data_IF_812460596337
#
_entry.id   IF_812460596337
#
_cell.length_a   1.000
_cell.length_b   1.000
_cell.length_c   1.000
_cell.angle_alpha   90.00
_cell.angle_beta   90.00
_cell.angle_gamma   90.00
#
_symmetry.space_group_name_H-M   'P 1'
#
loop_
_entity.id
_entity.type
_entity.pdbx_description
1 polymer ?
#
# COMPACT_ATOMS: atom_id res chain seq x y z
N UNK A 1 -14.76 16.37 5.30
CA UNK A 1 -14.05 17.57 5.42
C UNK A 1 -14.05 17.12 7.25
N UNK A 2 -15.25 17.58 7.97
CA UNK A 2 -15.62 17.47 8.98
C UNK A 2 -14.57 16.63 10.04
N UNK A 3 -14.74 15.21 9.59
CA UNK A 3 -14.31 14.18 10.33
C UNK A 3 -12.65 14.57 10.60
N UNK A 4 -12.01 14.57 8.88
CA UNK A 4 -10.89 14.88 8.83
C UNK A 4 -10.41 15.81 9.96
N UNK A 5 -10.97 17.06 10.14
CA UNK A 5 -10.94 18.23 10.61
C UNK A 5 -10.95 17.79 12.29
N UNK A 6 -11.75 17.31 12.73
CA UNK A 6 -11.80 16.50 14.07
C UNK A 6 -10.89 15.91 14.46
N UNK A 7 -10.46 14.84 13.50
CA UNK A 7 -9.33 13.87 13.77
C UNK A 7 -7.83 14.50 13.92
N UNK A 8 -8.01 15.67 12.88
CA UNK A 8 -6.65 16.50 13.45
C UNK A 8 -6.16 17.43 13.92
N UNK A 9 -7.83 18.28 14.93
CA UNK A 9 -7.79 18.51 15.79
C UNK A 9 -7.44 17.51 17.23
N UNK A 10 -8.00 16.31 17.49
CA UNK A 10 -7.82 15.58 18.21
C UNK A 10 -5.82 14.95 18.32
N UNK A 11 -5.35 15.14 16.68
CA UNK A 11 -4.16 14.86 16.96
C UNK A 11 -2.78 15.65 17.52
N UNK A 12 -3.29 16.98 17.59
CA UNK A 12 -2.67 17.73 18.60
C UNK A 12 -3.16 17.80 19.96
N UNK A 13 -4.10 17.48 20.25
CA UNK A 13 -4.43 17.11 21.99
C UNK A 13 -3.20 16.41 22.59
N UNK A 14 -2.77 16.45 23.80
CA UNK A 14 -1.97 15.37 24.88
C UNK A 14 -2.93 14.62 24.69
N UNK A 15 -2.64 13.37 24.27
CA UNK A 15 -2.97 11.86 24.24
C UNK A 15 -3.13 11.62 25.58
N UNK A 16 -2.57 11.85 26.53
CA UNK A 16 -2.78 11.71 27.64
C UNK A 16 -4.11 11.59 28.41
N UNK A 17 -5.33 12.87 27.88
CA UNK A 17 -6.09 12.99 27.88
C UNK A 17 -7.85 12.37 27.74
N UNK A 18 -7.31 11.34 26.11
CA UNK A 18 -8.28 10.86 25.66
C UNK A 18 -7.94 9.47 25.53
N UNK A 19 -6.76 9.14 25.11
CA UNK A 19 -6.35 7.46 25.47
C UNK A 19 -7.30 6.57 25.83
N UNK A 20 -7.82 6.49 26.60
CA UNK A 20 -8.49 5.79 27.52
C UNK A 20 -9.70 5.92 27.47
N UNK A 21 -10.33 7.06 27.03
CA UNK A 21 -11.61 7.63 26.43
C UNK A 21 -11.71 6.88 24.82
N UNK A 22 -10.61 6.95 24.51
CA UNK A 22 -10.66 6.37 22.51
C UNK A 22 -10.85 4.49 22.71
N UNK A 23 -9.80 4.21 23.87
CA UNK A 23 -10.09 3.01 23.94
C UNK A 23 -11.14 2.01 24.66
N UNK A 24 -11.67 2.65 25.05
CA UNK A 24 -13.36 2.37 25.36
C UNK A 24 -14.53 2.45 24.22
N UNK A 25 -13.98 3.16 23.18
CA UNK A 25 -14.91 3.76 22.27
C UNK A 25 -15.90 2.55 21.60
N UNK A 26 -17.44 2.99 21.93
CA UNK A 26 -18.17 1.62 21.20
C UNK A 26 -18.63 2.32 19.69
N UNK A 27 -18.84 3.51 19.04
CA UNK A 27 -19.42 3.68 18.11
C UNK A 27 -17.67 3.16 17.16
N UNK A 28 -18.09 2.25 16.37
CA UNK A 28 -16.74 1.40 15.26
C UNK A 28 -15.50 2.96 14.57
N UNK A 29 -16.91 4.00 14.01
CA UNK A 29 -16.02 4.64 13.32
C UNK A 29 -15.62 5.57 14.14
N UNK A 30 -16.11 6.39 15.28
CA UNK A 30 -15.04 7.06 16.24
C UNK A 30 -13.95 6.68 16.71
N UNK A 31 -14.16 4.80 17.24
CA UNK A 31 -12.95 4.22 17.49
C UNK A 31 -11.68 4.14 16.24
N UNK A 32 -12.04 3.76 15.39
CA UNK A 32 -11.06 3.74 14.44
C UNK A 32 -10.29 5.43 13.88
N UNK A 33 -11.42 6.40 13.59
CA UNK A 33 -10.29 7.71 13.77
C UNK A 33 -9.49 8.04 14.79
N UNK A 34 -10.25 7.81 15.88
CA UNK A 34 -9.27 8.12 17.23
C UNK A 34 -8.05 7.42 17.51
N UNK A 35 -8.36 5.50 16.96
CA UNK A 35 -6.86 4.96 16.82
C UNK A 35 -6.22 5.48 15.64
N UNK A 36 -6.43 5.69 15.04
CA UNK A 36 -5.23 6.65 13.96
C UNK A 36 -4.76 8.07 14.58
N UNK A 37 -5.86 8.72 15.18
CA UNK A 37 -4.67 9.61 15.76
C UNK A 37 -3.80 9.81 17.18
N UNK A 38 -4.56 8.27 17.50
CA UNK A 38 -3.35 8.05 18.71
C UNK A 38 -1.85 7.51 18.10
N UNK A 39 -1.82 6.75 17.06
CA UNK A 39 -0.96 5.77 16.48
C UNK A 39 -0.51 7.51 15.92
N UNK A 40 -0.87 8.35 14.86
CA UNK A 40 -0.16 9.80 14.57
C UNK A 40 0.48 10.59 15.60
N UNK A 41 -0.61 10.91 16.95
CA UNK A 41 0.20 11.59 18.03
C UNK A 41 1.54 10.98 18.89
N UNK A 42 1.97 9.62 18.56
CA UNK A 42 3.30 9.09 19.20
C UNK A 42 4.52 9.64 18.06
N UNK A 43 5.55 9.59 19.01
CA UNK A 43 6.91 10.51 18.45
C UNK A 43 7.69 9.08 18.63
N UNK A 44 7.17 8.01 19.49
CA UNK A 44 7.87 6.82 20.13
C UNK A 44 7.41 5.93 19.81
N UNK A 45 7.86 4.59 19.93
CA UNK A 45 7.31 3.23 19.60
C UNK A 45 6.54 3.09 21.10
N UNK A 46 4.86 2.25 21.03
CA UNK A 46 4.84 1.97 22.52
C UNK A 46 3.95 1.04 21.88
N UNK A 47 4.45 -0.38 22.06
CA UNK A 47 4.03 -1.50 22.30
C UNK A 47 2.69 -1.75 23.37
N UNK A 48 2.61 -1.09 24.40
CA UNK A 48 1.51 -1.66 25.18
C UNK A 48 0.55 -0.79 24.83
N UNK A 49 0.48 0.24 24.17
CA UNK A 49 -0.71 1.00 23.49
C UNK A 49 -1.12 0.20 22.07
N UNK A 50 -0.31 -0.49 20.91
CA UNK A 50 -0.17 -1.37 19.80
C UNK A 50 -1.34 -2.51 20.37
N UNK A 51 -1.02 -3.31 21.39
CA UNK A 51 -1.50 -4.22 22.21
C UNK A 51 -2.81 -3.84 22.40
N UNK A 52 -3.10 -2.83 22.83
CA UNK A 52 -4.20 -2.49 23.53
C UNK A 52 -5.63 -2.02 22.63
N UNK A 53 -4.78 -1.26 21.80
CA UNK A 53 -5.14 -0.66 20.54
C UNK A 53 -5.99 -1.77 19.40
N UNK A 54 -4.80 -2.50 19.16
CA UNK A 54 -5.16 -3.49 17.96
C UNK A 54 -6.43 -4.19 18.60
N UNK A 55 -6.45 -4.56 20.53
CA UNK A 55 -7.45 -5.50 20.56
C UNK A 55 -8.87 -4.60 20.62
N UNK A 56 -8.44 -3.17 20.78
CA UNK A 56 -9.74 -2.38 20.75
C UNK A 56 -10.44 -2.88 18.96
N UNK A 57 -9.70 -2.48 18.31
CA UNK A 57 -9.58 -2.92 16.47
C UNK A 57 -10.60 -4.12 16.47
N UNK A 58 -9.85 -5.34 17.10
CA UNK A 58 -10.40 -6.29 16.60
C UNK A 58 -12.10 -6.79 17.09
N UNK A 59 -12.39 -6.02 18.11
CA UNK A 59 -14.19 -6.13 18.49
C UNK A 59 -14.44 -5.26 17.40
N UNK A 60 -14.26 -4.76 16.70
CA UNK A 60 -15.17 -4.39 15.47
C UNK A 60 -15.61 -5.28 14.33
N UNK A 61 -17.03 -5.65 14.28
CA UNK A 61 -17.61 -6.99 13.59
C UNK A 61 -17.06 -5.72 11.84
N UNK A 62 -16.31 -6.79 11.15
CA UNK A 62 -16.15 -6.26 9.43
C UNK A 62 -17.59 -5.95 8.66
N UNK A 63 -18.28 -7.21 9.11
CA UNK A 63 -19.81 -6.94 8.27
C UNK A 63 -20.62 -5.85 8.27
N UNK A 64 -20.81 -5.03 9.66
CA UNK A 64 -21.11 -3.69 9.70
C UNK A 64 -20.62 -2.41 9.15
N UNK A 65 -19.10 -2.83 8.63
CA UNK A 65 -18.51 -1.75 8.30
C UNK A 65 -18.75 -1.26 6.63
N UNK A 66 -18.74 -0.23 6.20
CA UNK A 66 -19.17 0.65 4.71
C UNK A 66 -17.83 0.93 3.94
N UNK A 67 -17.87 0.60 2.62
CA UNK A 67 -16.10 0.47 2.36
C UNK A 67 -15.36 1.23 2.49
N UNK A 68 -15.56 2.28 2.99
CA UNK A 68 -14.30 4.03 3.43
C UNK A 68 -14.22 3.03 4.71
N UNK A 69 -15.20 2.74 5.29
CA UNK A 69 -14.65 2.26 6.72
C UNK A 69 -13.89 1.02 7.24
N UNK A 70 -14.46 0.13 6.19
CA UNK A 70 -13.21 -1.51 6.14
C UNK A 70 -11.53 -0.61 5.79
N UNK A 71 -11.70 0.39 5.36
CA UNK A 71 -10.76 1.16 4.24
C UNK A 71 -9.86 1.84 5.92
N UNK A 72 -10.31 2.44 6.21
CA UNK A 72 -10.06 3.32 7.54
C UNK A 72 -9.91 2.24 8.65
N UNK A 73 -10.15 1.33 8.90
CA UNK A 73 -9.79 0.48 9.84
C UNK A 73 -8.55 -0.52 9.35
N UNK A 74 -7.99 -0.88 8.54
CA UNK A 74 -6.83 -1.51 7.64
C UNK A 74 -6.52 -0.35 8.15
N UNK A 75 -5.98 0.66 8.02
CA UNK A 75 -5.02 2.24 7.55
C UNK A 75 -5.20 2.09 9.63
N UNK A 76 -5.91 2.52 10.36
CA UNK A 76 -5.80 1.93 12.01
C UNK A 76 -4.49 0.73 12.15
N UNK A 77 -4.99 -0.41 11.28
CA UNK A 77 -3.57 -1.52 11.88
C UNK A 77 -2.19 -0.72 10.91
N UNK A 78 -2.55 -0.31 10.19
CA UNK A 78 -1.06 -0.29 9.37
C UNK A 78 -0.05 1.04 10.45
N UNK A 79 -1.12 2.07 10.83
CA UNK A 79 -0.46 2.87 11.61
C UNK A 79 0.13 2.24 12.84
N UNK A 80 -0.59 1.95 13.10
CA UNK A 80 -0.54 1.13 14.63
C UNK A 80 1.03 0.08 14.90
N UNK A 81 1.05 -0.42 13.07
CA UNK A 81 2.09 -1.69 12.69
C UNK A 81 3.12 -0.36 13.02
N UNK A 82 3.33 0.75 11.80
CA UNK A 82 4.24 1.67 11.90
C UNK A 82 4.64 2.57 12.55
N UNK A 83 4.06 3.02 13.15
CA UNK A 83 4.45 3.86 14.24
C UNK A 83 4.09 3.65 15.86
N UNK A 84 3.93 2.42 15.75
CA UNK A 84 4.24 1.84 17.43
C UNK A 84 4.84 0.68 17.90
N UNK A 85 5.54 0.37 16.63
CA UNK A 85 6.81 -0.31 17.12
C UNK A 85 6.55 -1.64 15.65
N UNK A 86 7.43 -2.70 16.06
CA UNK A 86 7.19 -3.89 15.34
C UNK A 86 6.00 -4.92 16.43
N UNK A 87 5.22 -5.45 15.30
CA UNK A 87 3.96 -6.43 16.57
C UNK A 87 4.69 -7.55 17.17
N UNK A 88 4.51 -7.93 18.16
CA UNK A 88 4.49 -9.45 18.88
C UNK A 88 4.46 -10.58 17.93
N UNK A 89 4.79 -11.84 17.74
CA UNK A 89 4.52 -12.92 17.52
C UNK A 89 3.09 -13.30 17.33
N UNK A 90 2.66 -13.19 18.59
CA UNK A 90 1.31 -12.91 19.27
C UNK A 90 0.30 -12.29 18.60
N UNK A 91 0.44 -11.32 18.68
CA UNK A 91 -0.35 -10.09 18.22
C UNK A 91 -0.06 -10.21 16.39
N UNK A 92 1.13 -10.39 15.64
CA UNK A 92 1.26 -10.49 14.35
C UNK A 92 0.77 -11.70 13.80
N UNK A 93 0.49 -13.31 14.99
CA UNK A 93 -0.81 -14.15 14.68
C UNK A 93 -2.08 -14.15 14.43
N UNK A 94 -2.19 -13.28 15.47
CA UNK A 94 -3.72 -12.76 15.74
C UNK A 94 -4.28 -11.87 14.55
N UNK A 95 -3.48 -11.04 13.99
CA UNK A 95 -3.52 -10.05 13.00
C UNK A 95 -4.24 -10.87 11.76
N UNK A 96 -3.08 -11.58 11.34
CA UNK A 96 -2.98 -12.65 10.71
C UNK A 96 -4.49 -13.65 10.07
N UNK A 97 -4.56 -14.49 11.34
CA UNK A 97 -6.07 -14.85 11.34
C UNK A 97 -7.07 -13.92 11.18
N UNK A 98 -7.69 -12.77 11.59
CA UNK A 98 -8.14 -11.81 11.68
C UNK A 98 -8.34 -11.21 9.72
N UNK A 99 -6.94 -11.44 9.37
CA UNK A 99 -7.32 -10.64 8.05
C UNK A 99 -6.92 -11.49 7.01
N UNK A 100 -6.29 -12.51 6.92
CA UNK A 100 -6.02 -13.57 5.66
C UNK A 100 -6.98 -14.17 5.54
N UNK A 101 -8.37 -14.40 5.88
CA UNK A 101 -9.90 -14.66 5.27
C UNK A 101 -10.31 -13.50 4.19
N UNK A 102 -9.68 -12.19 4.61
CA UNK A 102 -10.38 -11.06 3.88
C UNK A 102 -9.74 -10.64 2.43
N UNK A 103 -8.56 -11.44 2.21
CA UNK A 103 -8.16 -11.32 0.88
C UNK A 103 -7.86 -12.30 0.22
N UNK A 104 -8.15 -12.50 -1.14
CA UNK A 104 -8.61 -10.79 -1.75
C UNK A 104 -9.87 -10.94 -1.51
N UNK A 105 -9.86 -9.53 -1.69
CA UNK A 105 -11.65 -8.74 -1.81
C UNK A 105 -12.08 -8.69 -3.18
N UNK A 106 -13.76 -8.66 -2.79
CA UNK A 106 -14.02 -8.03 -4.26
C UNK A 106 -14.50 -6.20 -4.77
N UNK A 107 -13.57 -5.80 -3.98
CA UNK A 107 -12.79 -4.40 -4.08
C UNK A 107 -11.33 -3.97 -4.06
N UNK A 108 -10.85 -3.44 -5.21
CA UNK A 108 -9.26 -3.38 -5.46
C UNK A 108 -9.06 -2.31 -4.59
N UNK A 109 -9.23 -1.16 -3.72
CA UNK A 109 -9.16 -0.63 -2.78
C UNK A 109 -8.84 -1.31 -1.74
N UNK A 110 -9.66 -2.11 -1.47
CA UNK A 110 -9.00 -2.76 -0.31
C UNK A 110 -7.87 -3.81 -0.52
N UNK A 111 -8.23 -4.23 -1.61
CA UNK A 111 -6.63 -5.64 -2.09
C UNK A 111 -5.63 -4.81 -1.66
N UNK A 112 -5.22 -3.44 -2.21
CA UNK A 112 -4.32 -2.75 -2.05
C UNK A 112 -3.76 -2.27 -0.42
N UNK A 113 -4.67 -2.51 0.40
CA UNK A 113 -4.86 -1.85 1.82
C UNK A 113 -4.13 -3.59 2.41
N UNK A 114 -5.22 -4.53 2.13
CA UNK A 114 -4.36 -5.82 2.67
C UNK A 114 -3.54 -6.28 2.01
N UNK A 115 -2.56 -6.04 1.15
CA UNK A 115 -1.82 -6.69 0.81
C UNK A 115 -0.56 -5.76 1.41
N UNK A 116 -0.37 -4.55 1.37
CA UNK A 116 0.34 -4.07 2.19
C UNK A 116 0.43 -4.66 4.06
N UNK A 117 -0.42 -4.64 4.23
CA UNK A 117 -0.51 -5.28 5.60
C UNK A 117 0.10 -6.14 5.35
N UNK A 118 -0.81 -7.32 4.88
CA UNK A 118 -0.65 -8.98 5.00
C UNK A 118 1.14 -8.93 4.54
N UNK A 119 1.49 -8.05 3.73
CA UNK A 119 2.87 -8.10 3.21
C UNK A 119 4.04 -7.56 4.07
N UNK A 120 3.56 -6.48 5.13
CA UNK A 120 4.06 -5.93 6.23
C UNK A 120 4.02 -7.05 7.19
N UNK A 121 2.91 -7.87 7.49
CA UNK A 121 3.10 -9.40 8.97
C UNK A 121 3.45 -10.47 8.37
N UNK A 122 4.04 -10.46 6.98
CA UNK A 122 4.96 -11.82 6.43
C UNK A 122 3.50 -12.72 6.52
N UNK A 123 2.25 -12.44 5.88
CA UNK A 123 1.67 -13.85 5.80
C UNK A 123 2.15 -14.89 4.51
N UNK A 124 1.80 -16.03 4.86
CA UNK A 124 2.75 -17.17 4.34
C UNK A 124 1.97 -17.11 2.31
N UNK A 125 0.40 -16.62 2.69
CA UNK A 125 -0.72 -17.08 1.38
C UNK A 125 -0.45 -15.24 0.51
N UNK A 126 0.09 -14.32 1.20
CA UNK A 126 0.14 -12.83 0.21
C UNK A 126 0.70 -13.10 -1.27
N UNK A 127 1.76 -13.79 -1.08
CA UNK A 127 2.59 -13.96 -2.02
C UNK A 127 1.60 -14.91 -3.40
N UNK A 128 1.32 -15.50 -3.30
CA UNK A 128 0.29 -16.69 -4.14
C UNK A 128 -0.81 -15.74 -5.08
N UNK A 129 -1.65 -15.12 -3.25
CA UNK A 129 -3.25 -14.61 -3.93
C UNK A 129 -2.28 -12.99 -4.54
N UNK A 130 -1.29 -12.61 -4.60
CA UNK A 130 -1.06 -11.02 -4.88
C UNK A 130 -1.19 -11.46 -6.19
N UNK A 131 -0.05 -12.43 -6.38
CA UNK A 131 0.59 -13.01 -8.01
C UNK A 131 -0.87 -13.25 -8.65
N UNK A 132 -1.56 -14.22 -8.29
CA UNK A 132 -3.70 -14.03 -8.93
C UNK A 132 -3.90 -13.37 -9.21
N UNK A 133 -4.05 -11.99 -8.54
CA UNK A 133 -4.25 -10.39 -8.38
C UNK A 133 -3.89 -9.99 -9.54
N UNK A 134 -2.96 -10.20 -9.54
CA UNK A 134 -1.41 -9.25 -10.97
C UNK A 134 -2.02 -9.73 -12.34
N UNK A 135 -2.39 -10.99 -12.44
CA UNK A 135 -2.85 -11.53 -13.43
C UNK A 135 -4.34 -11.26 -14.15
N UNK A 136 -4.63 -10.97 -12.98
CA UNK A 136 -6.00 -10.59 -13.35
C UNK A 136 -6.59 -9.12 -13.14
N UNK A 137 -5.54 -7.96 -12.97
CA UNK A 137 -5.20 -6.66 -13.12
C UNK A 137 -5.78 -6.01 -14.04
N UNK A 138 -6.56 -5.16 -14.18
CA UNK A 138 -7.33 -4.37 -15.06
C UNK A 138 -6.35 -3.13 -15.68
N UNK A 139 -5.83 -2.67 -14.48
CA UNK A 139 -5.04 -1.12 -14.69
C UNK A 139 -3.44 -1.35 -14.27
N UNK A 140 -2.73 -0.55 -14.62
CA UNK A 140 -1.34 -0.41 -14.62
C UNK A 140 -1.11 -0.54 -13.45
N UNK A 141 -1.72 0.56 -12.65
CA UNK A 141 -1.34 1.42 -11.30
C UNK A 141 -1.43 0.18 -10.43
N UNK A 142 -2.67 -0.23 -10.46
CA UNK A 142 -2.80 -2.26 -9.84
C UNK A 142 -1.70 -2.91 -9.72
N UNK A 143 -0.98 -3.17 -10.82
CA UNK A 143 -0.11 -4.20 -11.10
C UNK A 143 1.29 -3.70 -10.23
N UNK A 144 1.60 -2.31 -10.56
CA UNK A 144 2.66 -1.72 -9.92
C UNK A 144 2.54 -1.71 -8.75
N UNK A 145 1.47 -1.82 -7.96
CA UNK A 145 1.01 -1.54 -6.24
C UNK A 145 1.66 -2.80 -6.09
N UNK A 146 1.30 -3.72 -6.78
CA UNK A 146 0.93 -5.04 -5.80
C UNK A 146 2.29 -5.52 -6.35
N UNK A 147 3.12 -5.07 -7.26
CA UNK A 147 4.75 -5.39 -7.63
C UNK A 147 5.88 -4.64 -6.81
N UNK A 148 5.56 -3.77 -6.19
CA UNK A 148 5.62 -2.85 -5.35
C UNK A 148 5.73 -3.37 -3.61
N UNK A 149 4.26 -3.98 -3.72
CA UNK A 149 4.61 -4.67 -2.34
C UNK A 149 5.20 -6.04 -2.10
N UNK A 150 4.91 -6.67 -2.95
CA UNK A 150 6.11 -8.09 -3.05
C UNK A 150 7.49 -7.95 -3.47
N UNK A 151 8.08 -6.99 -3.62
CA UNK A 151 9.42 -6.65 -3.44
C UNK A 151 10.25 -6.88 -2.02
N UNK A 152 9.60 -6.56 -1.31
CA UNK A 152 9.41 -6.78 0.35
C UNK A 152 10.32 -8.14 0.55
N UNK A 153 11.45 -7.74 1.44
CA UNK A 153 11.85 -8.92 2.23
C UNK A 153 11.07 -9.86 2.77
N UNK A 154 11.98 -11.05 3.26
CA UNK A 154 11.36 -11.74 3.66
C UNK A 154 9.60 -12.49 3.64
N UNK A 155 9.89 -12.20 2.17
CA UNK A 155 8.01 -13.12 2.50
C UNK A 155 8.37 -14.40 1.66
N UNK A 156 7.71 -15.37 1.89
CA UNK A 156 7.90 -16.84 1.37
C UNK A 156 7.22 -17.48 0.31
N UNK A 157 8.40 -17.63 -0.62
CA UNK A 157 8.20 -18.05 -2.33
C UNK A 157 8.77 -18.71 -2.45
N UNK A 158 7.51 -20.10 -3.49
CA UNK A 158 8.32 -20.73 -4.21
C UNK A 158 9.01 -20.12 -5.81
N UNK A 159 9.71 -21.44 -6.40
CA UNK A 159 10.70 -20.77 -7.48
C UNK A 159 10.05 -20.12 -8.85
N UNK A 160 8.78 -21.40 -8.60
CA UNK A 160 7.76 -21.19 -9.72
C UNK A 160 6.70 -19.60 -9.37
N UNK A 161 6.19 -18.92 -7.88
CA UNK A 161 5.73 -17.55 -8.24
C UNK A 161 6.67 -16.64 -8.42
N UNK A 162 8.57 -17.20 -7.70
CA UNK A 162 9.15 -15.96 -7.94
C UNK A 162 9.72 -15.80 -9.59
N UNK A 163 9.25 -16.86 -10.53
CA UNK A 163 9.57 -16.59 -12.20
C UNK A 163 8.71 -15.71 -12.47
N UNK A 164 6.84 -15.52 -12.47
CA UNK A 164 5.87 -15.38 -12.61
C UNK A 164 6.06 -13.63 -12.15
N UNK A 165 6.01 -13.33 -11.07
CA UNK A 165 7.45 -12.42 -10.60
C UNK A 165 8.05 -11.71 -11.38
N UNK A 166 8.99 -12.31 -11.72
CA UNK A 166 10.05 -11.47 -12.50
C UNK A 166 9.78 -11.71 -13.67
N UNK A 167 8.69 -12.50 -14.47
CA UNK A 167 8.11 -12.57 -15.89
C UNK A 167 7.22 -11.08 -16.06
N UNK A 168 6.38 -10.52 -14.66
CA UNK A 168 5.70 -9.63 -15.19
C UNK A 168 6.32 -8.17 -15.38
N UNK A 169 7.45 -8.14 -15.28
CA UNK A 169 8.65 -7.33 -15.81
C UNK A 169 8.71 -6.84 -16.74
N UNK A 170 9.15 -8.21 -17.93
CA UNK A 170 8.55 -7.75 -19.70
C UNK A 170 7.67 -7.34 -19.85
N UNK A 171 6.51 -7.28 -19.30
CA UNK A 171 5.04 -7.22 -19.70
C UNK A 171 4.81 -5.54 -19.62
N UNK A 172 5.64 -4.95 -18.38
CA UNK A 172 5.81 -3.55 -18.12
C UNK A 172 6.15 -2.74 -19.02
N UNK A 173 7.37 -3.45 -20.19
CA UNK A 173 7.55 -2.12 -21.30
C UNK A 173 6.37 -1.86 -22.25
N UNK A 174 5.37 -2.53 -21.92
CA UNK A 174 4.24 -2.64 -23.16
C UNK A 174 3.50 -1.01 -22.54
N UNK A 175 3.79 -0.91 -21.08
CA UNK A 175 3.00 0.08 -20.30
C UNK A 175 3.73 1.63 -20.64
N UNK A 176 3.25 2.83 -20.86
CA UNK A 176 3.57 4.30 -20.50
C UNK A 176 3.76 4.60 -19.30
N UNK A 177 4.66 5.54 -19.28
CA UNK A 177 4.65 6.30 -18.22
C UNK A 177 5.32 7.39 -18.31
N UNK A 178 5.20 8.38 -17.36
CA UNK A 178 5.98 9.80 -17.02
C UNK A 178 7.64 9.50 -17.51
N UNK A 179 8.59 10.56 -17.34
CA UNK A 179 10.14 10.59 -17.21
C UNK A 179 10.22 10.02 -15.90
N UNK A 180 9.72 9.50 -14.93
CA UNK A 180 10.50 9.14 -13.97
C UNK A 180 9.67 7.44 -13.64
N UNK A 181 9.09 6.76 -14.89
CA UNK A 181 8.59 5.44 -15.03
C UNK A 181 9.51 4.55 -14.98
N UNK A 182 10.52 4.57 -15.94
CA UNK A 182 11.44 3.35 -16.27
C UNK A 182 12.60 3.63 -15.06
N UNK A 183 12.77 4.30 -14.20
CA UNK A 183 13.59 4.67 -13.23
C UNK A 183 13.36 3.99 -11.80
N UNK A 184 11.71 4.17 -11.99
CA UNK A 184 10.79 3.95 -11.01
C UNK A 184 10.95 1.83 -10.88
N UNK A 185 10.66 1.46 -12.24
CA UNK A 185 10.29 0.26 -12.44
C UNK A 185 11.64 -0.46 -11.87
N UNK A 186 12.61 0.17 -12.49
CA UNK A 186 14.16 -0.29 -12.12
C UNK A 186 14.35 -0.45 -11.33
N UNK A 187 13.77 0.37 -10.47
CA UNK A 187 14.34 0.41 -9.05
C UNK A 187 13.29 -0.89 -7.92
N UNK A 188 12.09 -0.77 -8.26
CA UNK A 188 11.08 -2.03 -7.78
C UNK A 188 12.01 -3.21 -8.26
N UNK A 189 12.82 -3.48 -9.58
CA UNK A 189 13.35 -5.21 -10.07
C UNK A 189 14.77 -5.52 -9.25
N UNK A 190 15.07 -3.94 -8.65
CA UNK A 190 17.14 -3.77 -8.13
C UNK A 190 16.21 -4.50 -6.85
N UNK A 191 15.37 -3.59 -6.32
CA UNK A 191 15.31 -3.97 -4.77
C UNK A 191 14.55 -5.49 -4.15
N UNK A 192 14.07 -6.20 -5.42
CA UNK A 192 13.43 -7.56 -5.46
C UNK A 192 14.54 -8.52 -5.84
N UNK A 193 15.34 -8.21 -6.72
CA UNK A 193 16.74 -9.07 -6.72
C UNK A 193 17.96 -8.85 -5.38
N UNK A 194 18.06 -7.42 -4.77
CA UNK A 194 18.51 -7.88 -3.88
C UNK A 194 18.60 -8.25 -2.47
N UNK A 195 17.62 -9.29 -2.55
CA UNK A 195 16.84 -10.58 -1.52
C UNK A 195 17.24 -11.88 -2.17
N UNK A 196 17.72 -11.88 -3.58
CA UNK A 196 17.61 -13.14 -3.86
C UNK A 196 19.23 -13.90 -3.76
N UNK A 197 19.38 -15.24 -3.35
CA UNK A 197 20.40 -16.26 -3.52
C UNK A 197 20.99 -15.75 -4.80
N UNK A 198 22.34 -16.50 -4.43
CA UNK A 198 23.14 -16.80 -5.99
C UNK A 198 22.61 -17.63 -6.72
N UNK A 199 22.05 -18.85 -6.27
CA UNK A 199 21.14 -19.62 -6.78
C UNK A 199 20.11 -19.11 -7.58
N UNK A 200 18.97 -18.25 -6.50
CA UNK A 200 17.79 -18.27 -7.25
C UNK A 200 18.16 -17.04 -8.48
N UNK A 201 19.22 -16.22 -8.46
CA UNK A 201 19.57 -15.39 -9.66
C UNK A 201 20.08 -16.13 -10.75
N UNK A 202 20.79 -17.37 -10.63
CA UNK A 202 21.06 -18.10 -11.73
C UNK A 202 19.97 -18.56 -12.49
N UNK A 203 18.81 -19.70 -11.41
CA UNK A 203 17.73 -20.10 -12.14
C UNK A 203 16.72 -18.80 -12.70
N UNK A 204 16.45 -17.68 -12.49
CA UNK A 204 16.14 -16.64 -13.05
C UNK A 204 16.31 -16.33 -14.33
N UNK A 205 17.74 -16.29 -14.62
CA UNK A 205 18.84 -16.07 -16.15
C UNK A 205 18.17 -14.80 -16.38
N UNK A 206 17.81 -14.43 -17.48
CA UNK A 206 17.83 -13.23 -17.95
C UNK A 206 16.64 -12.50 -17.37
N UNK A 207 15.62 -13.28 -16.28
CA UNK A 207 14.89 -12.62 -15.64
C UNK A 207 15.08 -11.63 -14.32
N UNK A 208 16.99 -12.62 -13.99
CA UNK A 208 17.19 -11.48 -13.18
C UNK A 208 18.04 -9.65 -13.31
N UNK A 209 17.52 -9.66 -14.61
CA UNK A 209 18.07 -8.29 -15.03
C UNK A 209 16.96 -7.66 -16.09
N UNK A 210 16.94 -6.33 -15.54
CA UNK A 210 15.73 -5.37 -16.33
C UNK A 210 16.44 -4.53 -17.61
N UNK A 211 15.79 -4.19 -18.11
CA UNK A 211 16.32 -3.30 -19.54
C UNK A 211 15.07 -2.03 -19.34
N UNK A 212 14.96 -1.10 -18.93
CA UNK A 212 13.82 -0.25 -19.39
C UNK A 212 13.87 0.51 -20.38
N UNK A 213 14.78 -0.07 -21.03
CA UNK A 213 14.59 1.02 -22.54
C UNK A 213 14.55 0.07 -23.56
N UNK A 214 14.22 -0.91 -23.28
CA UNK A 214 13.94 -1.97 -24.25
C UNK A 214 12.22 -2.04 -24.54
N UNK A 215 12.07 -1.44 -26.22
CA UNK A 215 10.72 -1.37 -26.47
C UNK A 215 10.02 -2.91 -26.58
N UNK A 216 8.80 -2.42 -26.28
CA UNK A 216 7.74 -3.91 -26.24
C UNK A 216 7.82 -4.42 -27.96
N UNK A 217 7.78 -5.43 -27.96
CA UNK A 217 8.06 -6.45 -29.24
C UNK A 217 6.50 -6.16 -30.04
N UNK A 218 6.34 -6.21 -31.24
CA UNK A 218 5.35 -6.10 -32.22
C UNK A 218 4.29 -6.61 -31.58
N UNK A 219 4.25 -7.99 -31.04
CA UNK A 219 3.06 -9.02 -30.92
C UNK A 219 2.68 -8.24 -29.58
N UNK A 220 3.29 -7.83 -28.20
CA UNK A 220 2.62 -7.30 -27.05
C UNK A 220 1.51 -6.00 -27.42
N UNK A 221 1.38 -5.34 -28.32
CA UNK A 221 0.82 -4.21 -29.12
C UNK A 221 -1.01 -4.50 -28.49
N UNK A 222 -1.62 -5.65 -28.03
CA UNK A 222 -2.86 -5.92 -27.94
C UNK A 222 -2.97 -5.30 -26.78
N UNK A 223 -2.47 -4.83 -25.86
CA UNK A 223 -2.39 -4.10 -24.29
C UNK A 223 -2.32 -3.17 -24.33
N UNK A 224 -2.51 -2.18 -25.51
CA UNK A 224 -2.88 -0.47 -25.30
C UNK A 224 -3.07 -0.19 -24.16
N UNK A 225 -2.66 0.56 -23.04
CA UNK A 225 -3.44 1.48 -22.56
C UNK A 225 -4.33 2.47 -22.95
N UNK A 226 -5.61 2.99 -22.54
CA UNK A 226 -6.25 3.58 -23.52
C UNK A 226 -5.58 4.90 -23.96
N UNK A 227 -5.35 5.12 -25.17
CA UNK A 227 -5.40 6.68 -26.23
C UNK A 227 -5.01 7.95 -25.31
N UNK A 228 -3.87 8.06 -25.90
CA UNK A 228 -3.38 9.70 -25.40
C UNK A 228 -4.46 10.34 -25.61
N UNK A 229 -5.22 10.74 -24.68
CA UNK A 229 -6.27 12.08 -24.83
C UNK A 229 -5.37 13.13 -24.88
N UNK A 230 -5.00 14.00 -25.82
CA UNK A 230 -4.43 14.86 -26.63
C UNK A 230 -4.35 15.84 -26.01
N UNK A 231 -3.69 16.37 -24.21
CA UNK A 231 -4.15 17.17 -23.71
C UNK A 231 -3.69 18.91 -24.60
N UNK A 232 -4.98 19.64 -24.96
CA UNK A 232 -3.87 20.54 -26.16
C UNK A 232 -3.10 21.32 -25.00
N UNK A 233 -2.27 22.24 -25.23
CA UNK A 233 -1.63 23.06 -24.38
C UNK A 233 -2.35 24.35 -23.90
N UNK A 234 -2.72 24.49 -22.60
CA UNK A 234 -3.68 25.45 -22.15
C UNK A 234 -3.10 26.51 -21.70
N UNK A 235 -1.83 27.04 -21.35
CA UNK A 235 -0.47 28.25 -20.98
C UNK A 235 0.53 27.40 -20.15
N UNK A 236 1.67 28.28 -20.65
CA UNK A 236 2.68 28.41 -20.10
C UNK A 236 2.54 29.32 -18.20
N UNK A 237 2.35 28.86 -17.14
CA UNK A 237 2.15 29.63 -16.25
C UNK A 237 3.56 30.22 -15.79
N UNK A 238 3.57 32.01 -15.47
CA UNK A 238 4.64 32.09 -15.30
C UNK A 238 4.67 32.76 -13.67
N UNK A 239 5.73 32.88 -12.92
CA UNK A 239 5.70 33.53 -11.60
C UNK A 239 4.36 34.72 -11.88
N UNK A 240 4.52 35.61 -12.74
CA UNK A 240 3.99 37.19 -13.03
C UNK A 240 2.40 36.60 -13.09
N UNK A 241 2.31 35.15 -13.40
CA UNK A 241 0.24 35.29 -13.57
C UNK A 241 0.01 35.57 -12.20
N UNK A 242 0.84 35.02 -11.04
CA UNK A 242 -0.05 35.38 -9.56
C UNK A 242 0.48 35.82 -9.02
N UNK A 243 0.95 37.29 -9.41
CA UNK A 243 1.34 38.69 -9.15
C UNK A 243 0.13 39.59 -9.70
N UNK A 244 -1.24 39.80 -8.57
CA UNK A 244 -1.92 40.72 -9.33
C UNK A 244 -2.50 41.45 -7.29
N UNK A 245 -2.02 42.14 -7.32
CA UNK A 245 -3.14 43.37 -6.55
C UNK A 245 -3.06 43.47 -5.47
N UNK A 246 -2.11 43.52 -4.19
CA UNK A 246 -1.80 44.31 -3.18
C UNK A 246 -2.26 45.45 -3.11
N UNK A 247 -2.54 46.25 -4.22
CA UNK A 247 -2.98 47.56 -4.55
C UNK A 247 -3.89 47.86 -4.60
N UNK A 248 -5.18 47.63 -3.75
CA UNK A 248 -6.31 48.48 -3.44
C UNK A 248 -6.85 48.27 -2.38
N UNK A 249 -7.20 49.23 -1.57
CA UNK A 249 -7.87 49.55 -0.63
C UNK A 249 -7.93 49.44 0.67
#
# INVERSE_FOLDING_TARGET
>A
PIRYAARLVLEHQPSKLWKTRALNEKNPRALIQAAIALCRSRSENDPDLQRSLCASLDAIDWSMLSGNEKTDLLRAYELAIIRLGTPTEQLRSRLLRRLNPLYPSDKTPLNCELCNLLVALKSRVVVSRTLQLIAVAKTQQEKIHYMLSLRTPGLEWTDNERQIYFQWFNQLHAYQGGESYDSFLSQIHKEACEHLTEKAKQELGPLATFDPEKKASQNEEEQKSPSQVFRPFVRKWQVDDFQDDSSEQ
#
